data_IF_625446875463
#
_entry.id   IF_625446875463
#
_cell.length_a   1.000
_cell.length_b   1.000
_cell.length_c   1.000
_cell.angle_alpha   90.00
_cell.angle_beta   90.00
_cell.angle_gamma   90.00
#
_symmetry.space_group_name_H-M   'P 1'
#
loop_
_entity.id
_entity.type
_entity.pdbx_description
1 polymer ?
#
# COMPACT_ATOMS: atom_id res chain seq x y z
N UNK A 1 -3.61 17.05 -40.54
CA UNK A 1 -3.05 15.72 -40.01
C UNK A 1 -3.81 14.65 -40.06
N UNK A 2 -2.71 13.43 -40.34
CA UNK A 2 -3.51 11.99 -39.92
C UNK A 2 -3.25 11.42 -38.61
N UNK A 3 -4.59 11.63 -38.08
CA UNK A 3 -4.19 10.96 -36.93
C UNK A 3 -3.78 9.08 -37.09
N UNK A 4 -2.81 8.98 -36.64
CA UNK A 4 -2.67 7.41 -36.94
C UNK A 4 -2.71 6.89 -35.33
N UNK A 5 -3.71 5.96 -35.78
CA UNK A 5 -4.12 4.82 -34.20
C UNK A 5 -3.30 3.60 -34.63
N UNK A 6 -2.67 3.61 -33.42
CA UNK A 6 -1.67 1.96 -33.37
C UNK A 6 -2.61 1.24 -31.99
N UNK A 7 -2.39 -0.10 -32.13
CA UNK A 7 -3.24 -0.87 -31.09
C UNK A 7 -2.04 -1.99 -30.94
N UNK A 8 -1.84 -2.20 -29.22
CA UNK A 8 -1.00 -3.18 -29.28
C UNK A 8 -2.22 -4.54 -28.63
N UNK A 9 -1.36 -5.29 -29.19
CA UNK A 9 -1.86 -7.17 -29.43
C UNK A 9 -1.30 -8.11 -28.52
N UNK A 10 -1.40 -8.50 -27.41
CA UNK A 10 -0.77 -8.89 -26.95
C UNK A 10 -1.26 -10.84 -26.96
N UNK A 11 -0.53 -11.76 -27.40
CA UNK A 11 -0.33 -12.91 -27.72
C UNK A 11 0.64 -13.92 -26.65
N UNK A 12 -0.52 -14.65 -26.03
CA UNK A 12 0.23 -15.34 -25.29
C UNK A 12 1.48 -16.23 -25.99
N UNK A 13 2.44 -16.86 -25.45
CA UNK A 13 3.72 -17.56 -26.32
C UNK A 13 3.98 -18.76 -25.66
N UNK A 14 3.77 -19.54 -26.08
CA UNK A 14 4.35 -21.33 -25.02
C UNK A 14 5.93 -20.43 -24.98
N UNK A 15 6.10 -21.58 -23.66
CA UNK A 15 7.51 -20.97 -23.11
C UNK A 15 8.85 -21.29 -23.53
N UNK A 16 9.20 -21.90 -24.32
CA UNK A 16 10.14 -22.37 -25.54
C UNK A 16 10.43 -21.34 -26.66
N UNK A 17 9.54 -20.39 -26.41
CA UNK A 17 9.75 -19.13 -27.62
C UNK A 17 10.93 -18.41 -27.49
N UNK A 18 11.84 -17.97 -28.70
CA UNK A 18 12.82 -17.61 -28.57
C UNK A 18 12.74 -16.46 -29.03
N UNK A 19 13.02 -15.22 -27.85
CA UNK A 19 12.74 -13.99 -28.30
C UNK A 19 13.65 -13.11 -29.62
N UNK A 20 12.59 -12.76 -30.72
CA UNK A 20 13.62 -11.86 -31.78
C UNK A 20 14.55 -11.10 -31.47
N UNK A 21 15.96 -10.89 -31.99
CA UNK A 21 17.14 -10.06 -32.15
C UNK A 21 16.61 -8.75 -32.06
N UNK A 22 15.66 -8.17 -33.09
CA UNK A 22 15.19 -6.80 -32.93
C UNK A 22 14.40 -6.35 -31.15
N UNK A 23 13.94 -7.60 -30.11
CA UNK A 23 13.74 -7.29 -29.04
C UNK A 23 14.51 -7.02 -28.20
N UNK A 24 15.64 -7.32 -28.30
CA UNK A 24 16.49 -7.33 -27.20
C UNK A 24 17.08 -5.73 -27.14
N UNK A 25 17.46 -4.95 -28.18
CA UNK A 25 17.52 -3.31 -27.99
C UNK A 25 16.40 -2.99 -26.95
N UNK A 26 14.69 -3.14 -27.32
CA UNK A 26 13.85 -2.76 -26.38
C UNK A 26 13.90 -3.43 -25.30
N UNK A 27 14.43 -4.42 -24.85
CA UNK A 27 14.07 -4.91 -23.66
C UNK A 27 15.62 -4.64 -22.90
N UNK A 28 16.50 -4.05 -23.42
CA UNK A 28 17.45 -2.92 -22.75
C UNK A 28 17.08 -1.47 -22.35
N UNK A 29 16.71 -1.30 -23.26
CA UNK A 29 15.72 0.55 -22.72
C UNK A 29 15.09 0.40 -22.17
N UNK A 30 13.98 -0.80 -21.73
CA UNK A 30 13.29 -0.54 -20.99
C UNK A 30 13.21 -1.59 -19.66
N UNK A 31 14.95 -1.68 -19.25
CA UNK A 31 15.06 -2.67 -18.16
C UNK A 31 14.73 -2.04 -16.79
N UNK A 32 14.65 -0.98 -16.74
CA UNK A 32 14.06 -0.23 -15.41
C UNK A 32 12.88 -0.52 -15.67
N UNK A 33 11.92 -0.88 -16.55
CA UNK A 33 10.08 -0.87 -16.21
C UNK A 33 9.94 -2.27 -15.40
N UNK A 34 10.55 -3.33 -15.25
CA UNK A 34 10.29 -4.48 -14.68
C UNK A 34 11.84 -4.89 -14.05
N UNK A 35 11.91 -4.19 -13.34
CA UNK A 35 13.21 -4.21 -12.06
C UNK A 35 13.50 -6.13 -11.22
N UNK A 36 14.00 -6.55 -11.17
CA UNK A 36 14.47 -7.93 -10.59
C UNK A 36 14.17 -7.91 -8.77
N UNK A 37 14.81 -6.22 -8.74
CA UNK A 37 14.32 -5.69 -7.99
C UNK A 37 14.43 -4.70 -7.48
N UNK A 38 13.01 -4.14 -6.57
CA UNK A 38 12.40 -3.18 -6.19
C UNK A 38 13.50 -2.34 -5.85
N UNK A 39 13.86 -0.69 -6.49
CA UNK A 39 14.52 0.45 -5.97
C UNK A 39 14.31 0.57 -4.55
N UNK A 40 15.34 0.76 -3.49
CA UNK A 40 15.20 1.61 -2.10
C UNK A 40 14.92 2.80 -2.47
N UNK A 41 13.68 3.30 -2.48
CA UNK A 41 13.20 4.82 -2.42
C UNK A 41 11.89 5.38 -2.92
N UNK A 42 11.46 6.21 -2.44
CA UNK A 42 10.06 6.62 -2.96
C UNK A 42 9.84 6.65 -4.17
N UNK A 43 8.94 6.08 -4.75
CA UNK A 43 8.27 6.66 -6.01
C UNK A 43 8.71 7.82 -6.30
N UNK A 44 9.12 8.53 -8.07
CA UNK A 44 8.14 9.34 -7.67
C UNK A 44 7.39 9.91 -8.01
N UNK A 45 7.43 11.69 -7.48
CA UNK A 45 6.40 12.08 -7.28
C UNK A 45 5.49 11.97 -8.67
N UNK A 46 3.80 10.58 -8.44
CA UNK A 46 3.86 10.56 -9.56
C UNK A 46 2.68 11.79 -9.37
N UNK A 47 2.02 11.97 -10.58
CA UNK A 47 1.17 12.91 -11.12
C UNK A 47 -0.21 12.95 -10.77
N UNK A 48 -0.26 11.95 -10.33
CA UNK A 48 -1.55 11.54 -9.62
C UNK A 48 -1.39 11.13 -8.07
N UNK A 49 -2.00 12.28 -6.99
CA UNK A 49 -1.87 11.73 -5.90
C UNK A 49 -3.33 11.58 -5.47
N UNK A 50 -3.44 10.37 -5.23
CA UNK A 50 -4.69 9.65 -3.99
C UNK A 50 -4.81 10.17 -3.05
N UNK A 51 -6.26 10.71 -3.28
CA UNK A 51 -6.25 11.68 -2.16
C UNK A 51 -7.99 10.51 -1.16
N UNK A 52 -8.01 10.32 0.10
CA UNK A 52 -9.00 10.01 0.92
C UNK A 52 -9.67 11.07 1.56
N UNK A 53 -10.99 11.17 1.04
CA UNK A 53 -11.94 11.98 1.52
C UNK A 53 -12.60 11.12 2.48
N UNK A 54 -12.36 11.60 3.95
CA UNK A 54 -13.11 11.49 5.34
C UNK A 54 -14.14 11.95 5.11
N UNK A 55 -15.63 11.25 5.83
CA UNK A 55 -16.76 11.69 5.86
C UNK A 55 -16.49 13.28 7.30
N UNK A 56 -17.29 13.88 6.64
CA UNK A 56 -17.45 15.17 8.74
C UNK A 56 -17.06 14.25 9.52
N UNK A 57 -16.83 14.49 10.12
CA UNK A 57 -16.85 13.84 12.13
C UNK A 57 -16.80 12.27 12.02
N UNK A 58 -16.06 11.74 10.87
CA UNK A 58 -15.70 10.72 10.64
C UNK A 58 -13.93 10.47 11.70
N UNK A 59 -13.57 9.05 12.82
CA UNK A 59 -12.18 9.30 12.95
C UNK A 59 -11.93 8.27 12.57
N UNK A 60 -10.65 7.77 12.38
CA UNK A 60 -9.62 7.00 11.91
C UNK A 60 -9.89 6.06 12.80
N UNK A 61 -10.05 4.39 12.27
CA UNK A 61 -9.86 3.47 12.78
C UNK A 61 -8.28 3.30 13.60
N UNK A 62 -8.52 3.23 15.47
CA UNK A 62 -7.74 3.31 15.95
C UNK A 62 -8.10 1.82 16.92
N UNK A 63 -8.06 0.48 16.31
CA UNK A 63 -7.78 -0.70 16.81
C UNK A 63 -6.95 -1.38 17.57
N UNK A 64 -6.65 -2.13 18.77
CA UNK A 64 -5.42 -2.80 18.94
C UNK A 64 -5.24 -3.56 17.82
N UNK A 65 -3.51 -3.59 17.93
CA UNK A 65 -3.30 -4.69 17.32
C UNK A 65 -3.77 -6.07 16.91
N UNK A 66 -3.84 -7.17 15.98
CA UNK A 66 -4.17 -8.52 15.80
C UNK A 66 -3.61 -9.04 16.76
N UNK A 67 -3.64 -10.25 17.97
CA UNK A 67 -2.64 -10.76 18.12
C UNK A 67 -1.90 -11.83 17.35
N UNK A 68 -0.63 -11.78 17.13
CA UNK A 68 -0.35 -12.70 16.03
C UNK A 68 0.69 -13.62 16.45
N UNK A 69 0.88 -15.23 16.44
CA UNK A 69 1.63 -16.18 16.67
C UNK A 69 2.98 -15.36 16.19
N UNK A 70 4.19 -16.36 16.98
CA UNK A 70 5.66 -16.20 16.90
C UNK A 70 6.13 -16.25 15.46
N UNK A 71 5.89 -16.80 14.61
CA UNK A 71 6.20 -17.43 13.17
C UNK A 71 5.26 -16.21 12.08
N UNK A 72 3.95 -15.97 12.65
CA UNK A 72 3.29 -14.45 11.99
C UNK A 72 4.10 -13.36 12.24
N UNK A 73 4.77 -13.18 13.61
CA UNK A 73 5.41 -12.00 13.69
C UNK A 73 7.05 -11.83 13.02
N UNK A 74 7.27 -13.09 13.28
CA UNK A 74 8.81 -13.51 12.47
C UNK A 74 8.93 -12.99 10.99
N UNK A 75 7.53 -13.29 10.20
CA UNK A 75 7.05 -13.40 8.71
C UNK A 75 7.13 -11.65 8.23
N UNK A 76 6.18 -11.16 9.25
CA UNK A 76 5.79 -9.63 9.40
C UNK A 76 7.45 -9.26 9.65
N UNK A 77 8.34 -9.26 10.33
CA UNK A 77 9.25 -8.32 10.74
C UNK A 77 10.83 -8.81 9.25
N UNK A 78 10.19 -9.86 8.60
CA UNK A 78 10.82 -9.89 7.15
C UNK A 78 10.29 -9.47 5.96
N UNK A 79 8.89 -9.23 6.05
CA UNK A 79 8.16 -8.73 5.19
C UNK A 79 8.11 -6.91 4.88
N UNK A 80 8.13 -6.60 6.08
CA UNK A 80 8.24 -4.54 6.71
C UNK A 80 9.21 -4.34 6.06
N UNK A 81 10.61 -4.62 6.15
CA UNK A 81 11.57 -3.08 5.54
C UNK A 81 11.35 -3.16 3.71
N UNK A 82 10.78 -4.34 3.28
CA UNK A 82 10.80 -4.09 1.99
C UNK A 82 9.56 -3.68 1.39
N UNK A 83 8.77 -3.59 2.04
CA UNK A 83 7.15 -2.89 1.59
C UNK A 83 7.66 -1.47 1.83
N UNK A 84 7.96 -0.73 3.13
CA UNK A 84 7.78 0.01 3.60
C UNK A 84 9.16 0.98 2.48
N UNK A 85 10.00 0.72 1.45
CA UNK A 85 10.88 0.83 1.07
C UNK A 85 10.66 1.56 -0.17
N UNK A 86 8.80 0.89 -0.58
CA UNK A 86 8.49 1.24 -2.00
C UNK A 86 7.09 1.94 -1.54
N UNK A 87 6.75 2.71 -0.59
CA UNK A 87 5.12 2.93 -0.18
C UNK A 87 5.04 4.19 -0.54
N UNK A 88 3.98 4.52 -1.19
CA UNK A 88 3.34 5.89 -1.53
C UNK A 88 2.90 6.40 0.22
N UNK A 89 2.90 7.98 0.19
CA UNK A 89 2.38 8.78 1.55
C UNK A 89 1.11 9.38 0.85
N UNK A 90 0.04 8.92 1.51
CA UNK A 90 -1.36 9.26 1.64
C UNK A 90 -1.31 10.68 2.29
N UNK A 91 -2.28 11.32 2.09
CA UNK A 91 -2.53 12.80 2.38
C UNK A 91 -3.99 12.65 3.19
N UNK A 92 -4.04 12.62 3.99
CA UNK A 92 -5.52 12.30 4.63
C UNK A 92 -6.08 13.49 5.57
N UNK A 93 -6.59 14.43 5.17
CA UNK A 93 -7.79 15.46 5.10
C UNK A 93 -8.41 15.51 6.40
N UNK A 94 -9.42 16.35 7.22
CA UNK A 94 -10.48 16.66 7.70
C UNK A 94 -10.50 15.64 8.97
N UNK A 95 -9.89 15.52 9.81
CA UNK A 95 -10.48 15.14 11.12
C UNK A 95 -11.18 16.40 11.91
N UNK A 96 -11.98 15.87 13.02
CA UNK A 96 -12.62 16.47 13.97
C UNK A 96 -12.01 16.14 15.54
N UNK A 97 -11.70 16.47 16.38
CA UNK A 97 -11.21 16.20 17.50
C UNK A 97 -12.48 15.99 18.18
N UNK A 98 -12.73 14.86 18.65
CA UNK A 98 -13.91 13.34 19.07
C UNK A 98 -13.90 14.81 20.60
N UNK A 99 -15.06 15.91 20.94
CA UNK A 99 -15.89 15.59 21.91
C UNK A 99 -16.77 15.09 22.15
N UNK A 100 -16.08 13.99 23.72
CA UNK A 100 -17.22 13.34 24.47
C UNK A 100 -17.92 13.95 24.71
N UNK A 101 -19.34 13.86 24.45
CA UNK A 101 -20.34 14.32 24.87
C UNK A 101 -20.78 12.99 26.13
N UNK A 102 -20.23 13.28 27.79
CA UNK A 102 -20.78 12.94 28.75
C UNK A 102 -22.20 13.49 28.80
N UNK A 103 -23.08 12.21 28.66
CA UNK A 103 -24.20 12.02 29.37
C UNK A 103 -24.37 10.97 29.89
N UNK A 104 -24.22 10.32 30.50
CA UNK A 104 -24.25 9.25 31.98
C UNK A 104 -25.76 8.28 31.58
N UNK A 105 -25.55 7.25 30.56
CA UNK A 105 -26.27 6.01 31.41
C UNK A 105 -25.33 4.69 30.96
N UNK A 106 -25.10 4.02 31.58
CA UNK A 106 -24.16 3.04 31.81
C UNK A 106 -24.36 2.24 30.50
N UNK A 107 -23.53 2.07 30.04
CA UNK A 107 -23.12 0.65 29.55
C UNK A 107 -21.90 1.05 29.24
N UNK A 108 -20.54 0.40 30.19
CA UNK A 108 -19.13 0.47 30.02
C UNK A 108 -18.12 0.01 29.02
N UNK A 109 -17.98 0.72 28.27
CA UNK A 109 -17.03 1.16 27.00
C UNK A 109 -15.55 1.98 28.00
N UNK A 110 -15.23 1.07 28.45
CA UNK A 110 -14.30 1.23 29.32
C UNK A 110 -12.86 1.32 28.43
N UNK A 111 -12.71 2.82 27.93
CA UNK A 111 -11.07 2.80 27.37
C UNK A 111 -10.21 2.25 28.76
N UNK A 112 -10.06 1.17 29.09
CA UNK A 112 -8.74 0.89 29.88
C UNK A 112 -7.69 0.75 29.36
N UNK A 113 -6.82 1.55 29.83
CA UNK A 113 -5.90 1.63 30.36
C UNK A 113 -5.87 1.03 31.62
N UNK A 114 -4.97 0.28 31.26
CA UNK A 114 -4.27 -0.88 32.37
C UNK A 114 -5.50 -2.39 32.75
N UNK A 115 -4.82 -3.22 32.06
CA UNK A 115 -4.48 -4.60 32.55
C UNK A 115 -4.34 -5.85 31.65
N UNK A 116 -3.05 -5.83 30.79
CA UNK A 116 -2.60 -6.98 30.48
C UNK A 116 -1.55 -7.65 31.61
N UNK A 117 -2.14 -8.00 32.55
CA UNK A 117 -0.71 -9.34 33.21
C UNK A 117 -1.32 -10.64 32.33
N UNK A 118 -0.01 -10.79 31.91
CA UNK A 118 0.48 -11.83 31.06
C UNK A 118 0.70 -13.10 32.19
N UNK A 119 0.53 -14.24 31.79
CA UNK A 119 1.20 -15.06 32.96
C UNK A 119 2.12 -15.74 32.98
#
# INVERSE_FOLDING_TARGET
MRDDAFVLIGKEVASNSEIPEAMFLLLEEFSDVFPDVLHDGLLPLCDIQHHIDLKPGSQLPNMPHYRMSLGEHEELCRQIPSYIRCCDVFNVKHLLPYYGDSSDDDDLVRNSRTNFVYP
#
